data_IF_156266086372
#
_entry.id   IF_156266086372
#
_cell.length_a   1.000
_cell.length_b   1.000
_cell.length_c   1.000
_cell.angle_alpha   90.00
_cell.angle_beta   90.00
_cell.angle_gamma   90.00
#
_symmetry.space_group_name_H-M   'P 1'
#
loop_
_entity.id
_entity.type
_entity.pdbx_description
1 polymer ?
#
# COMPACT_ATOMS: atom_id res chain seq x y z
N UNK A 1 -46.66 -44.08 11.88
CA UNK A 1 -45.37 -44.31 12.60
C UNK A 1 -44.70 -44.07 11.64
N UNK A 2 -44.18 -42.19 11.29
CA UNK A 2 -43.03 -42.09 10.91
C UNK A 2 -41.63 -42.23 11.09
N UNK A 3 -40.96 -42.68 10.58
CA UNK A 3 -39.35 -43.56 11.39
C UNK A 3 -38.46 -41.87 10.91
N UNK A 4 -37.90 -41.17 11.92
CA UNK A 4 -37.40 -40.72 11.72
C UNK A 4 -35.65 -40.68 11.94
N UNK A 5 -35.57 -41.21 10.66
CA UNK A 5 -33.51 -41.62 10.96
C UNK A 5 -33.11 -40.38 11.04
N UNK A 6 -32.08 -40.33 12.15
CA UNK A 6 -31.40 -39.43 12.71
C UNK A 6 -30.03 -39.29 11.82
N UNK A 7 -29.80 -38.00 10.80
CA UNK A 7 -29.04 -38.20 10.15
C UNK A 7 -27.48 -37.86 11.05
N UNK A 8 -27.47 -38.83 11.66
CA UNK A 8 -25.95 -38.84 12.45
C UNK A 8 -24.90 -38.49 11.61
N UNK A 9 -25.01 -36.82 11.87
CA UNK A 9 -23.14 -35.87 10.89
C UNK A 9 -22.04 -36.86 11.17
N UNK A 10 -21.62 -37.68 10.05
CA UNK A 10 -20.46 -38.52 10.48
C UNK A 10 -19.46 -37.87 10.94
N UNK A 11 -18.57 -38.10 12.40
CA UNK A 11 -17.82 -37.23 13.19
C UNK A 11 -16.64 -36.79 12.21
N UNK A 12 -16.38 -37.54 11.01
CA UNK A 12 -15.06 -37.43 10.36
C UNK A 12 -15.71 -35.93 9.31
N UNK A 13 -16.69 -35.77 9.44
CA UNK A 13 -16.81 -34.30 8.69
C UNK A 13 -17.11 -32.89 9.42
N UNK A 14 -17.19 -33.40 11.01
CA UNK A 14 -16.97 -32.27 11.71
C UNK A 14 -15.77 -32.31 12.51
N UNK A 15 -14.58 -33.36 12.27
CA UNK A 15 -13.07 -32.70 12.20
C UNK A 15 -12.67 -32.27 11.20
N UNK A 16 -12.95 -32.92 9.70
CA UNK A 16 -12.57 -32.04 8.69
C UNK A 16 -12.96 -30.48 8.35
N UNK A 17 -14.53 -29.83 9.07
CA UNK A 17 -14.99 -28.55 9.01
C UNK A 17 -14.01 -28.19 9.46
N UNK A 18 -13.88 -28.28 11.19
CA UNK A 18 -12.69 -27.98 12.30
C UNK A 18 -11.54 -27.51 11.67
N UNK A 19 -10.63 -28.24 10.98
CA UNK A 19 -9.87 -28.59 10.71
C UNK A 19 -9.75 -26.92 9.19
N UNK A 20 -10.64 -27.07 8.62
CA UNK A 20 -10.75 -26.46 7.34
C UNK A 20 -11.07 -24.55 8.23
N UNK A 21 -11.56 -24.64 9.35
CA UNK A 21 -11.87 -23.59 10.13
C UNK A 21 -10.46 -23.13 11.02
N UNK A 22 -9.74 -23.66 11.25
CA UNK A 22 -8.58 -23.87 12.43
C UNK A 22 -7.53 -23.19 10.94
N UNK A 23 -7.33 -23.65 9.54
CA UNK A 23 -6.78 -23.46 8.40
C UNK A 23 -7.06 -21.88 8.48
N UNK A 24 -7.97 -21.18 8.06
CA UNK A 24 -9.04 -20.40 7.81
C UNK A 24 -8.19 -19.20 8.50
N UNK A 25 -8.35 -19.35 10.27
CA UNK A 25 -8.07 -18.60 11.31
C UNK A 25 -6.67 -18.24 10.79
N UNK A 26 -6.00 -19.70 10.92
CA UNK A 26 -4.36 -18.97 11.23
C UNK A 26 -3.80 -18.38 9.75
N UNK A 27 -4.37 -18.72 8.54
CA UNK A 27 -4.32 -17.68 7.29
C UNK A 27 -4.88 -16.52 7.49
N UNK A 28 -5.65 -16.11 8.45
CA UNK A 28 -6.23 -15.04 8.37
C UNK A 28 -5.08 -14.25 9.52
N UNK A 29 -4.91 -14.63 10.96
CA UNK A 29 -3.86 -14.13 11.35
C UNK A 29 -2.49 -13.94 10.92
N UNK A 30 -1.74 -14.78 10.03
CA UNK A 30 -0.56 -14.84 8.85
C UNK A 30 -0.94 -13.28 8.40
N UNK A 31 -2.00 -13.90 7.31
CA UNK A 31 -2.33 -12.76 6.52
C UNK A 31 -2.05 -10.94 7.51
N UNK A 32 -2.27 -10.89 8.64
CA UNK A 32 -2.63 -9.65 9.06
C UNK A 32 -1.35 -9.30 9.57
N UNK A 33 -0.86 -10.24 10.28
CA UNK A 33 0.74 -9.99 10.78
C UNK A 33 1.79 -9.53 9.80
N UNK A 34 1.63 -10.79 8.61
CA UNK A 34 2.70 -10.20 7.41
C UNK A 34 2.17 -8.85 7.04
N UNK A 35 1.40 -8.07 7.18
CA UNK A 35 0.92 -6.69 6.55
C UNK A 35 1.00 -5.44 7.55
N UNK A 36 1.71 -5.67 8.54
CA UNK A 36 1.71 -4.93 9.57
C UNK A 36 3.43 -3.68 9.36
N UNK A 37 3.46 -2.86 9.55
CA UNK A 37 4.73 -2.20 8.98
C UNK A 37 6.15 -2.71 9.57
N UNK A 38 6.19 -3.23 10.94
CA UNK A 38 7.40 -4.18 11.66
C UNK A 38 7.55 -5.42 10.91
N UNK A 39 6.56 -6.30 10.60
CA UNK A 39 6.89 -6.82 9.28
C UNK A 39 7.79 -6.65 8.18
N UNK A 40 7.14 -5.27 7.67
CA UNK A 40 7.91 -5.14 6.31
C UNK A 40 9.21 -4.62 6.33
N UNK A 41 9.15 -4.00 7.90
CA UNK A 41 10.57 -3.44 8.10
C UNK A 41 11.48 -4.61 8.79
N UNK A 42 10.94 -5.90 9.20
CA UNK A 42 11.92 -7.16 9.52
C UNK A 42 12.91 -7.09 8.52
N UNK A 43 13.56 -6.95 7.35
CA UNK A 43 14.13 -6.54 6.28
C UNK A 43 15.02 -5.26 6.28
N UNK A 44 16.54 -5.64 6.38
CA UNK A 44 16.86 -4.27 6.56
C UNK A 44 16.73 -3.37 5.38
N UNK A 45 16.77 -3.50 3.96
CA UNK A 45 16.51 -2.80 3.08
C UNK A 45 15.17 -1.99 3.17
N UNK A 46 14.19 -2.15 3.57
CA UNK A 46 13.25 -1.70 4.00
C UNK A 46 12.91 -0.42 5.07
N UNK A 47 13.89 -0.43 5.86
CA UNK A 47 14.00 0.49 7.04
C UNK A 47 13.84 2.03 6.46
N UNK A 48 14.27 2.11 5.16
CA UNK A 48 15.34 3.61 4.47
C UNK A 48 14.04 4.26 4.07
N UNK A 49 13.16 3.29 3.60
CA UNK A 49 11.45 3.67 3.01
C UNK A 49 10.36 3.74 4.17
N UNK A 50 10.71 3.21 5.53
CA UNK A 50 10.04 3.65 6.68
C UNK A 50 10.66 5.15 7.19
N UNK A 51 11.79 5.47 6.88
CA UNK A 51 11.97 6.58 7.40
C UNK A 51 12.04 7.09 6.60
N UNK A 52 11.83 7.25 5.40
CA UNK A 52 11.34 8.59 4.81
C UNK A 52 10.02 8.58 4.54
N UNK A 53 9.29 7.57 4.83
CA UNK A 53 7.74 7.65 5.05
C UNK A 53 7.18 8.84 6.18
N UNK A 54 7.82 8.49 7.64
CA UNK A 54 8.01 9.42 8.91
C UNK A 54 8.24 10.45 8.23
N UNK A 55 9.21 11.17 7.30
CA UNK A 55 9.52 12.30 7.09
C UNK A 55 8.46 13.03 6.14
N UNK A 56 7.33 12.24 5.62
CA UNK A 56 6.59 12.68 4.53
C UNK A 56 5.33 13.14 5.20
N UNK A 57 4.57 13.44 4.04
CA UNK A 57 3.05 14.34 4.25
C UNK A 57 2.28 13.41 4.86
N UNK A 58 2.32 11.88 4.73
CA UNK A 58 1.89 10.67 5.15
C UNK A 58 2.65 10.24 6.22
N UNK A 59 3.70 10.47 6.93
CA UNK A 59 3.82 10.19 8.35
C UNK A 59 2.69 9.84 9.33
N UNK A 60 1.14 10.60 9.36
CA UNK A 60 0.40 10.44 10.13
C UNK A 60 -0.87 10.11 9.74
N UNK A 61 -1.94 9.60 10.09
CA UNK A 61 -3.34 9.95 9.60
C UNK A 61 -3.88 11.28 10.15
N UNK A 62 -5.02 11.57 9.73
CA UNK A 62 -6.08 12.69 10.37
C UNK A 62 -5.63 12.49 11.95
N UNK A 63 -6.07 11.46 12.52
CA UNK A 63 -6.30 11.29 13.79
C UNK A 63 -4.73 11.02 14.49
N UNK A 64 -3.66 11.59 13.93
CA UNK A 64 -2.36 11.60 14.31
C UNK A 64 -1.45 9.99 14.83
N UNK A 65 -2.51 8.78 14.01
CA UNK A 65 -1.66 7.41 14.38
C UNK A 65 -0.89 7.42 13.49
N UNK A 66 0.19 6.96 13.30
CA UNK A 66 1.72 6.54 12.19
C UNK A 66 0.90 5.86 11.27
N UNK A 67 1.00 6.02 9.51
CA UNK A 67 0.32 5.42 8.98
C UNK A 67 1.47 4.09 8.11
N UNK A 68 0.64 3.13 8.37
CA UNK A 68 1.32 1.58 8.22
C UNK A 68 1.69 1.50 6.41
N UNK A 69 2.33 0.62 6.19
CA UNK A 69 2.96 0.43 4.79
C UNK A 69 1.68 -0.17 4.25
N UNK A 70 0.83 -1.00 4.93
CA UNK A 70 -0.71 -1.61 4.23
C UNK A 70 -1.43 -0.77 3.80
N UNK A 71 -1.12 0.15 4.56
CA UNK A 71 -2.72 1.33 3.90
C UNK A 71 -2.62 2.20 2.26
N UNK A 72 -1.23 1.63 2.15
CA UNK A 72 -1.15 2.25 1.11
C UNK A 72 -0.96 1.31 -0.16
N UNK A 73 0.05 0.09 0.37
CA UNK A 73 0.93 -0.89 -0.25
C UNK A 73 -0.05 -2.30 -0.48
N UNK A 74 -1.25 -2.10 -0.17
CA UNK A 74 -1.30 -3.62 0.34
C UNK A 74 -3.55 -3.39 0.14
N UNK A 75 -4.08 -4.11 -1.16
CA UNK A 75 -5.36 -3.41 -1.25
C UNK A 75 -6.28 -3.34 0.10
N UNK A 76 -7.07 -2.65 0.71
CA UNK A 76 -7.50 -2.47 1.72
C UNK A 76 -8.70 -3.85 2.11
N UNK A 77 -9.12 -4.60 0.98
CA UNK A 77 -10.45 -5.28 1.15
C UNK A 77 -9.78 -6.69 0.74
N UNK A 78 -10.13 -7.73 1.99
CA UNK A 78 -9.68 -9.09 1.59
C UNK A 78 -10.25 -9.38 0.56
N UNK A 79 -9.72 -10.44 -0.17
CA UNK A 79 -10.28 -10.67 -1.52
C UNK A 79 -8.90 -11.20 -2.54
N UNK A 80 -9.73 -11.88 -3.79
CA UNK A 80 -8.62 -12.26 -4.72
C UNK A 80 -7.14 -11.50 -5.23
N UNK A 81 -8.01 -10.32 -5.18
CA UNK A 81 -6.35 -8.98 -5.79
C UNK A 81 -5.99 -8.77 -4.27
N UNK A 82 -6.58 -8.96 -3.48
CA UNK A 82 -5.53 -9.09 -2.04
C UNK A 82 -4.44 -9.56 -1.78
N UNK A 83 -4.82 -11.27 -1.83
CA UNK A 83 -4.42 -12.36 -1.95
C UNK A 83 -3.10 -12.51 -3.18
N UNK A 84 -3.46 -12.35 -4.60
CA UNK A 84 -2.68 -12.02 -5.40
C UNK A 84 -1.58 -11.02 -5.43
N UNK A 85 -1.95 -10.02 -4.89
CA UNK A 85 -1.14 -8.15 -4.95
C UNK A 85 0.11 -9.56 -3.48
N UNK A 86 -0.72 -9.45 -2.40
CA UNK A 86 0.57 -10.04 -1.74
C UNK A 86 1.48 -11.06 -1.87
N UNK A 87 0.83 -12.25 -2.79
CA UNK A 87 1.66 -13.15 -3.10
C UNK A 87 2.79 -12.88 -3.98
N UNK A 88 2.11 -11.97 -4.84
CA UNK A 88 3.00 -11.74 -6.02
C UNK A 88 4.33 -10.52 -5.62
N UNK A 89 4.05 -9.85 -4.94
CA UNK A 89 4.70 -9.10 -4.42
C UNK A 89 5.66 -9.37 -3.47
N UNK A 90 5.12 -10.15 -2.38
CA UNK A 90 5.65 -10.72 -1.30
C UNK A 90 7.04 -11.90 -1.93
N UNK A 91 6.62 -12.47 -2.95
CA UNK A 91 7.33 -13.79 -3.31
C UNK A 91 9.22 -12.92 -3.75
N UNK A 92 8.34 -11.75 -4.92
CA UNK A 92 9.37 -10.88 -5.45
C UNK A 92 10.49 -10.42 -4.77
N UNK A 93 9.62 -9.45 -3.50
CA UNK A 93 10.81 -9.41 -2.26
C UNK A 93 11.35 -10.55 -1.94
N UNK A 94 10.79 -11.33 -1.59
CA UNK A 94 12.11 -12.79 -1.27
C UNK A 94 12.68 -13.22 -2.22
N UNK A 95 12.67 -13.17 -3.62
CA UNK A 95 13.81 -13.38 -4.59
C UNK A 95 15.09 -12.43 -4.67
N UNK A 96 14.41 -11.03 -4.34
CA UNK A 96 15.11 -9.95 -4.66
C UNK A 96 15.92 -10.01 -3.16
N UNK A 97 15.54 -9.92 -2.40
CA UNK A 97 16.35 -10.29 -1.00
C UNK A 97 17.29 -11.41 -0.47
N UNK A 98 17.06 -12.60 -1.34
CA UNK A 98 18.10 -13.72 -0.95
C UNK A 98 19.00 -13.71 -2.23
N UNK A 99 18.60 -13.29 -3.51
CA UNK A 99 19.21 -13.23 -4.85
C UNK A 99 19.44 -12.49 -5.47
N UNK A 100 18.94 -11.03 -4.91
CA UNK A 100 19.83 -10.13 -6.26
C UNK A 100 19.97 -8.95 -5.30
N UNK A 101 20.36 -7.50 -5.06
CA UNK A 101 21.33 -6.29 -4.63
C UNK A 101 19.86 -5.52 -4.02
N UNK A 102 19.36 -5.37 -3.01
CA UNK A 102 18.31 -4.68 -2.53
C UNK A 102 18.23 -3.44 -2.12
N UNK A 103 19.93 -3.18 -1.64
CA UNK A 103 20.45 -1.83 -1.53
C UNK A 103 20.89 -1.49 -2.26
N UNK A 104 21.18 -1.85 -3.36
CA UNK A 104 21.37 -0.67 -5.12
C UNK A 104 19.87 -1.06 -5.97
N UNK A 105 19.17 -0.85 -5.69
CA UNK A 105 17.81 -0.94 -6.66
C UNK A 105 17.60 0.37 -7.22
N UNK A 106 17.51 0.83 -8.59
CA UNK A 106 17.30 1.66 -9.50
C UNK A 106 15.44 1.98 -9.12
N UNK A 107 16.01 3.04 -8.00
CA UNK A 107 14.98 4.12 -7.69
C UNK A 107 13.83 4.80 -8.81
N UNK A 108 14.52 4.82 -9.60
CA UNK A 108 13.81 5.55 -10.90
C UNK A 108 13.04 4.89 -11.74
N UNK A 109 13.14 3.56 -11.78
CA UNK A 109 12.38 2.37 -12.17
C UNK A 109 11.20 1.81 -10.77
N UNK A 110 11.78 1.53 -9.44
CA UNK A 110 11.09 1.30 -8.50
C UNK A 110 10.37 2.14 -8.24
N UNK A 111 10.43 4.19 -8.88
CA UNK A 111 8.85 5.03 -8.65
C UNK A 111 8.09 4.35 -9.76
N UNK A 112 8.63 4.22 -11.03
CA UNK A 112 7.82 3.79 -12.28
C UNK A 112 6.76 3.13 -12.05
N UNK A 113 7.26 1.84 -11.58
CA UNK A 113 6.58 0.21 -10.99
C UNK A 113 5.72 1.24 -9.44
N UNK A 114 6.02 1.44 -8.66
CA UNK A 114 5.11 1.99 -7.71
C UNK A 114 4.10 2.90 -8.23
N UNK A 115 4.12 3.57 -8.86
CA UNK A 115 3.43 5.17 -9.22
C UNK A 115 1.73 3.88 -10.17
N UNK A 116 1.93 2.63 -10.61
CA UNK A 116 1.23 1.98 -11.25
C UNK A 116 0.51 0.57 -10.27
N UNK A 117 1.38 0.23 -9.34
CA UNK A 117 1.06 -0.66 -8.50
C UNK A 117 0.53 -0.17 -7.12
N UNK A 118 0.60 1.23 -6.92
CA UNK A 118 -0.55 1.64 -5.70
C UNK A 118 -2.14 1.57 -6.03
N UNK A 119 -2.87 0.81 -5.25
CA UNK A 119 -3.87 0.93 -5.77
C UNK A 119 -4.95 2.12 -5.18
N UNK A 120 -5.30 3.10 -5.81
CA UNK A 120 -6.55 4.25 -5.91
C UNK A 120 -7.48 3.75 -4.81
N UNK A 121 -8.03 3.11 -4.40
CA UNK A 121 -8.54 2.86 -3.45
C UNK A 121 -8.30 2.66 -2.32
N UNK A 122 -7.16 2.32 -1.98
CA UNK A 122 -5.84 3.01 -0.73
C UNK A 122 -6.17 4.81 -0.60
N UNK A 123 -5.67 4.89 -1.33
CA UNK A 123 -5.98 6.82 -1.40
C UNK A 123 -6.99 6.99 -1.06
N UNK A 124 -8.53 6.57 -1.66
CA UNK A 124 -9.82 7.12 -1.61
C UNK A 124 -10.10 6.69 -0.30
N UNK A 125 -9.58 5.77 0.54
CA UNK A 125 -10.18 5.14 1.79
C UNK A 125 -9.58 6.29 3.02
N UNK A 126 -8.95 7.36 2.85
CA UNK A 126 -8.60 8.73 3.08
C UNK A 126 -9.03 9.75 2.53
N UNK A 127 -8.81 10.38 1.64
CA UNK A 127 -9.10 10.84 0.09
C UNK A 127 -10.54 11.20 -0.41
N UNK A 128 -11.69 10.91 0.38
CA UNK A 128 -12.92 10.36 -0.11
C UNK A 128 -13.30 11.90 -0.84
N UNK A 129 -13.53 12.82 -0.42
CA UNK A 129 -13.85 14.25 -1.06
C UNK A 129 -12.68 14.90 -1.99
N UNK A 130 -12.51 14.56 -3.15
CA UNK A 130 -11.95 14.85 -4.52
C UNK A 130 -11.92 16.14 -4.61
N UNK A 131 -12.73 17.24 -4.06
CA UNK A 131 -12.85 18.66 -4.33
C UNK A 131 -12.47 19.20 -3.52
N UNK A 132 -11.79 18.93 -2.19
CA UNK A 132 -10.98 19.19 -1.06
C UNK A 132 -10.03 19.05 -1.04
N UNK A 133 -8.59 19.40 -0.09
CA UNK A 133 -7.07 19.45 0.28
C UNK A 133 -7.64 18.90 1.68
N UNK A 134 -6.19 18.42 2.23
CA UNK A 134 -5.82 17.54 3.43
C UNK A 134 -6.00 18.88 4.40
N UNK A 135 -6.67 20.22 4.67
CA UNK A 135 -6.98 21.08 5.21
C UNK A 135 -8.57 21.75 5.31
N UNK A 136 -9.47 20.63 4.21
CA UNK A 136 -10.41 21.13 4.50
C UNK A 136 -11.22 22.26 3.27
N UNK A 137 -10.00 22.65 2.75
CA UNK A 137 -10.04 23.73 1.99
C UNK A 137 -10.43 23.21 0.16
N UNK A 138 -11.16 24.16 -0.33
CA UNK A 138 -11.33 23.79 -1.82
C UNK A 138 -9.52 23.57 -2.55
N UNK A 139 -9.80 22.73 -3.56
CA UNK A 139 -8.73 22.68 -4.78
C UNK A 139 -8.82 23.96 -5.24
N UNK A 140 -7.23 23.94 -6.05
CA UNK A 140 -7.03 24.80 -7.21
C UNK A 140 -7.71 24.39 -8.35
N UNK A 141 -8.32 25.16 -8.91
CA UNK A 141 -9.42 25.17 -10.40
C UNK A 141 -8.52 23.64 -10.89
N UNK A 142 -7.05 23.82 -11.64
CA UNK A 142 -5.92 22.86 -11.81
C UNK A 142 -6.25 21.68 -11.04
N UNK A 143 -6.56 21.28 -10.03
CA UNK A 143 -6.94 20.23 -9.41
C UNK A 143 -8.57 19.67 -9.54
N UNK A 144 -9.36 20.44 -9.38
CA UNK A 144 -10.40 20.07 -9.72
C UNK A 144 -10.47 19.62 -11.08
N UNK A 145 -10.07 20.22 -12.06
CA UNK A 145 -10.41 19.82 -13.46
C UNK A 145 -9.27 18.58 -13.54
N UNK A 146 -8.25 17.81 -12.95
CA UNK A 146 -7.37 17.18 -13.13
C UNK A 146 -7.76 15.99 -12.25
N UNK A 147 -9.11 16.20 -10.75
CA UNK A 147 -9.47 15.15 -10.24
C UNK A 147 -10.75 14.79 -11.06
N UNK A 148 -11.85 15.35 -11.69
CA UNK A 148 -12.44 15.29 -12.80
C UNK A 148 -12.53 15.08 -13.78
N UNK A 149 -11.13 14.60 -14.79
CA UNK A 149 -10.68 13.96 -15.18
C UNK A 149 -10.23 12.24 -15.12
N UNK A 150 -9.57 12.22 -14.10
CA UNK A 150 -9.67 11.03 -12.94
C UNK A 150 -11.17 10.25 -12.60
N UNK A 151 -11.93 11.11 -12.58
CA UNK A 151 -13.38 10.58 -12.42
C UNK A 151 -14.11 10.75 -13.96
N UNK A 152 -13.76 10.63 -14.72
CA UNK A 152 -14.60 10.42 -15.86
C UNK A 152 -15.18 11.84 -16.71
N UNK A 153 -14.98 12.57 -15.90
CA UNK A 153 -16.21 13.65 -15.92
C UNK A 153 -16.16 14.63 -16.71
N UNK A 154 -14.51 15.09 -17.20
CA UNK A 154 -14.53 16.15 -18.15
C UNK A 154 -13.11 15.62 -19.29
N UNK A 155 -13.32 14.18 -19.21
CA UNK A 155 -12.21 13.58 -19.74
C UNK A 155 -11.47 12.40 -19.66
N UNK A 156 -10.63 11.55 -20.01
CA UNK A 156 -9.91 10.37 -19.32
C UNK A 156 -8.65 10.01 -19.34
N UNK A 157 -8.19 9.87 -17.82
CA UNK A 157 -6.78 9.98 -17.96
C UNK A 157 -6.23 8.38 -17.31
N UNK A 158 -5.17 8.24 -17.78
CA UNK A 158 -4.98 6.97 -17.68
C UNK A 158 -4.07 6.79 -16.79
N UNK A 159 -3.72 7.48 -15.76
CA UNK A 159 -3.04 7.74 -14.74
C UNK A 159 -3.89 7.19 -13.40
N UNK A 160 -3.34 6.72 -12.79
CA UNK A 160 -4.55 6.57 -11.18
C UNK A 160 -3.39 7.86 -10.35
N UNK A 161 -3.70 8.06 -8.85
CA UNK A 161 -3.58 8.79 -8.01
C UNK A 161 -2.27 9.31 -7.78
N UNK A 162 -1.15 7.84 -7.40
CA UNK A 162 0.21 7.72 -7.00
C UNK A 162 0.63 8.06 -8.69
N UNK A 163 0.24 8.09 -9.87
CA UNK A 163 0.70 8.29 -11.26
C UNK A 163 0.70 9.87 -10.97
N UNK A 164 -0.08 10.63 -10.67
CA UNK A 164 -0.15 12.09 -10.51
C UNK A 164 0.61 12.75 -8.85
N UNK A 165 0.27 11.96 -7.88
CA UNK A 165 0.92 12.78 -6.87
C UNK A 165 1.70 11.82 -6.78
N UNK A 166 3.06 11.53 -7.12
CA UNK A 166 4.04 11.13 -6.86
C UNK A 166 4.90 12.00 -6.16
N UNK A 167 5.90 11.00 -5.51
CA UNK A 167 6.87 11.45 -4.16
C UNK A 167 6.01 12.09 -2.95
N UNK A 168 4.61 11.86 -2.89
CA UNK A 168 3.93 11.70 -1.14
C UNK A 168 4.75 11.06 -0.85
N UNK A 169 5.55 10.23 -0.60
CA UNK A 169 6.16 9.25 0.37
C UNK A 169 7.63 9.14 -0.41
N UNK A 170 9.02 8.49 0.15
CA UNK A 170 9.86 7.89 -0.23
C UNK A 170 10.42 8.37 -1.37
N UNK A 171 11.04 10.12 -1.37
CA UNK A 171 11.47 10.73 -1.94
C UNK A 171 12.67 10.46 -2.56
N UNK A 172 12.92 9.97 -4.03
CA UNK A 172 14.39 9.69 -3.86
C UNK A 172 15.31 10.99 -4.49
N UNK A 173 16.46 11.07 -4.13
CA UNK A 173 17.37 12.27 -4.41
C UNK A 173 17.37 12.95 -5.60
N UNK A 174 16.81 12.16 -7.24
CA UNK A 174 17.23 12.96 -8.19
C UNK A 174 15.88 14.34 -8.18
N UNK A 175 14.98 13.48 -7.46
CA UNK A 175 13.57 14.41 -7.42
C UNK A 175 13.34 15.79 -6.13
N UNK A 176 14.19 15.77 -5.55
CA UNK A 176 14.38 16.46 -4.61
C UNK A 176 14.50 17.89 -5.45
N UNK A 177 14.91 18.04 -6.65
CA UNK A 177 15.00 19.52 -7.31
C UNK A 177 14.10 20.21 -8.15
N UNK A 178 12.73 19.36 -7.43
CA UNK A 178 11.34 19.71 -8.29
C UNK A 178 11.19 20.80 -6.64
N UNK A 179 10.91 21.84 -7.14
CA UNK A 179 9.91 23.18 -6.28
C UNK A 179 8.90 22.57 -5.01
N UNK A 180 7.85 21.64 -5.89
CA UNK A 180 6.96 21.58 -4.90
C UNK A 180 7.66 20.05 -3.98
N UNK A 181 8.94 19.55 -4.09
CA UNK A 181 9.12 18.83 -3.25
C UNK A 181 10.42 19.38 -2.19
N UNK A 182 10.50 20.49 -2.14
CA UNK A 182 11.31 21.08 -1.31
C UNK A 182 11.16 21.00 0.22
N UNK A 183 9.63 21.71 0.56
CA UNK A 183 9.66 21.29 2.01
C UNK A 183 9.80 19.86 2.45
N UNK A 184 9.69 18.51 1.97
CA UNK A 184 10.35 17.37 1.75
C UNK A 184 11.43 16.88 1.94
N UNK A 185 12.35 17.15 1.07
CA UNK A 185 13.23 17.37 0.58
C UNK A 185 14.29 18.22 1.96
N UNK A 186 14.01 19.06 2.46
CA UNK A 186 14.52 19.45 3.62
C UNK A 186 14.31 18.63 4.95
N UNK A 187 13.64 18.01 5.15
CA UNK A 187 12.96 16.75 6.24
C UNK A 187 14.10 14.88 6.05
N UNK A 188 14.66 15.61 5.04
CA UNK A 188 15.40 14.40 4.34
C UNK A 188 17.12 14.25 5.01
N UNK A 189 17.97 13.75 5.56
CA UNK A 189 19.00 13.56 5.50
C UNK A 189 19.89 13.94 4.24
N UNK A 190 20.83 14.41 4.11
CA UNK A 190 21.74 14.97 2.84
C UNK A 190 22.24 13.82 2.38
N UNK A 191 22.10 12.74 1.53
CA UNK A 191 22.51 12.25 1.01
C UNK A 191 24.19 12.12 -0.15
N UNK A 192 25.19 12.31 -0.21
CA UNK A 192 25.86 12.23 -0.61
C UNK A 192 25.56 11.96 -2.59
N UNK A 193 25.80 12.49 -3.21
CA UNK A 193 25.47 12.05 -5.06
C UNK A 193 26.20 10.71 -4.82
N UNK A 194 25.37 9.96 -5.44
CA UNK A 194 25.66 8.38 -5.90
C UNK A 194 26.03 9.26 -7.02
N UNK A 195 27.99 9.01 -7.34
CA UNK A 195 28.14 9.76 -8.99
C UNK A 195 28.39 8.83 -9.77
#
# INVERSE_FOLDING_TARGET
MVETKSRKFPLKYFFVFLGIIIIIILMSISMARTSTTDYCTSCHEMKKYKDELEKSSHAVDKDKNPIQCRQCHIPKNIGPKYLTVKIVLGMKDLIIHNFGDPENLDRREMQKIGRRFIPDENCLACHQDLTKNVKDKELSEIGKLCHEAYQGKNGTTKRGCAGCHFNMAHLPQFDRRFFFNTEFAKRLPLQEEQK
#
